data_IF_863209150517
#
_entry.id   IF_863209150517
#
_cell.length_a   1.000
_cell.length_b   1.000
_cell.length_c   1.000
_cell.angle_alpha   90.00
_cell.angle_beta   90.00
_cell.angle_gamma   90.00
#
_symmetry.space_group_name_H-M   'P 1'
#
loop_
_entity.id
_entity.type
_entity.pdbx_description
1 polymer ?
#
# COMPACT_ATOMS: atom_id res chain seq x y z
N UNK A 1 -4.86 15.12 -30.02
CA UNK A 1 -3.66 14.91 -30.62
C UNK A 1 -3.01 16.29 -30.73
N UNK A 2 -1.82 16.58 -30.75
CA UNK A 2 -1.08 18.25 -30.99
C UNK A 2 0.13 17.56 -31.08
N UNK A 3 1.05 17.87 -32.65
CA UNK A 3 2.12 18.02 -32.39
C UNK A 3 2.58 19.46 -31.40
N UNK A 4 4.13 19.16 -31.26
CA UNK A 4 3.66 20.70 -30.51
C UNK A 4 5.29 21.48 -30.87
N UNK A 5 5.28 22.30 -31.44
CA UNK A 5 6.84 22.98 -31.68
C UNK A 5 7.37 23.47 -30.43
N UNK A 6 8.94 22.79 -30.91
CA UNK A 6 10.15 22.81 -30.10
C UNK A 6 11.05 24.50 -29.73
N UNK A 7 10.33 25.47 -30.51
CA UNK A 7 11.02 26.33 -30.99
C UNK A 7 12.71 26.71 -30.90
N UNK A 8 12.74 25.89 -31.29
CA UNK A 8 14.46 25.31 -31.06
C UNK A 8 15.15 26.23 -32.28
N UNK A 9 14.31 26.49 -33.15
CA UNK A 9 14.93 27.12 -34.75
C UNK A 9 14.59 28.73 -34.58
N UNK A 10 14.34 29.05 -33.64
CA UNK A 10 13.59 30.64 -33.67
C UNK A 10 15.05 31.21 -33.48
N UNK A 11 15.86 31.26 -32.45
CA UNK A 11 16.93 31.90 -31.88
C UNK A 11 17.84 31.97 -33.44
N UNK A 12 18.00 30.98 -34.56
CA UNK A 12 18.72 30.64 -35.59
C UNK A 12 18.51 31.54 -36.64
N UNK A 13 17.01 31.37 -36.79
CA UNK A 13 16.01 32.31 -37.98
C UNK A 13 16.60 33.95 -37.38
N UNK A 14 16.64 33.97 -36.30
CA UNK A 14 16.51 35.65 -35.88
C UNK A 14 18.39 36.18 -36.53
N UNK A 15 19.39 34.96 -36.07
CA UNK A 15 21.10 35.30 -36.29
C UNK A 15 21.02 35.12 -37.79
N UNK A 16 20.29 34.28 -38.72
CA UNK A 16 20.54 34.76 -40.00
C UNK A 16 20.18 35.76 -40.75
N UNK A 17 18.30 36.04 -40.33
CA UNK A 17 18.12 37.29 -40.74
C UNK A 17 19.29 38.70 -40.40
N UNK A 18 19.40 38.54 -39.50
CA UNK A 18 20.59 39.57 -38.61
C UNK A 18 21.80 39.52 -39.88
N UNK A 19 22.52 38.72 -39.64
CA UNK A 19 23.60 38.24 -40.47
C UNK A 19 23.20 38.51 -42.38
N UNK A 20 21.61 37.95 -42.70
CA UNK A 20 21.93 38.54 -44.13
C UNK A 20 21.71 40.04 -44.00
N UNK A 21 20.94 40.72 -43.18
CA UNK A 21 20.62 42.52 -42.92
C UNK A 21 22.22 43.06 -43.17
N UNK A 22 23.11 42.70 -42.14
CA UNK A 22 24.45 42.88 -42.32
C UNK A 22 25.30 42.81 -43.38
N UNK A 23 24.88 41.84 -43.93
CA UNK A 23 25.75 41.42 -45.14
C UNK A 23 24.97 42.26 -46.39
N UNK A 24 24.15 42.74 -46.56
CA UNK A 24 23.44 44.11 -47.24
C UNK A 24 23.93 44.94 -46.99
N UNK A 25 23.65 45.53 -46.15
CA UNK A 25 24.23 46.97 -45.42
C UNK A 25 25.60 47.08 -45.73
N UNK A 26 26.50 46.49 -45.42
CA UNK A 26 28.00 46.14 -45.23
C UNK A 26 28.74 45.41 -46.67
N UNK A 27 27.76 45.26 -47.75
CA UNK A 27 28.23 45.00 -48.76
C UNK A 27 29.27 43.61 -48.97
N UNK A 28 29.05 42.53 -47.63
CA UNK A 28 30.02 41.71 -47.20
C UNK A 28 29.42 40.64 -48.41
N UNK A 29 29.92 39.93 -49.14
CA UNK A 29 28.77 38.64 -49.72
C UNK A 29 28.92 37.38 -48.93
N UNK A 30 30.07 37.35 -48.23
CA UNK A 30 30.14 36.13 -47.09
C UNK A 30 29.18 35.96 -46.11
N UNK A 31 28.76 36.94 -45.46
CA UNK A 31 27.22 37.67 -44.40
C UNK A 31 26.02 36.56 -45.49
N UNK A 32 26.20 36.99 -46.35
CA UNK A 32 24.86 36.86 -47.30
C UNK A 32 24.85 35.52 -47.67
N UNK A 33 25.91 34.74 -47.38
CA UNK A 33 25.60 33.16 -48.04
C UNK A 33 25.84 32.69 -46.64
N UNK A 34 26.45 33.11 -45.23
CA UNK A 34 25.93 32.51 -44.43
C UNK A 34 24.53 32.83 -43.84
N UNK A 35 24.09 33.85 -44.37
CA UNK A 35 22.22 33.78 -44.08
C UNK A 35 21.48 32.98 -44.84
N UNK A 36 22.08 32.52 -46.33
CA UNK A 36 21.51 32.17 -46.94
C UNK A 36 21.49 30.40 -46.18
N UNK A 37 22.42 30.03 -45.93
CA UNK A 37 22.68 28.45 -45.33
C UNK A 37 21.89 28.53 -44.12
N UNK A 38 21.97 29.61 -43.00
CA UNK A 38 21.03 29.87 -41.69
C UNK A 38 19.59 29.46 -42.63
N UNK A 39 19.10 30.09 -43.41
CA UNK A 39 17.61 30.43 -44.05
C UNK A 39 17.51 28.81 -45.00
N UNK A 40 18.22 28.29 -45.43
CA UNK A 40 18.25 26.99 -46.09
C UNK A 40 17.73 25.82 -45.26
N UNK A 41 18.96 25.84 -43.51
CA UNK A 41 18.91 25.09 -42.61
C UNK A 41 17.97 24.96 -41.66
N UNK A 42 16.90 26.55 -41.76
CA UNK A 42 15.49 26.49 -41.34
C UNK A 42 14.89 26.25 -41.93
N UNK A 43 14.50 26.15 -43.36
CA UNK A 43 13.43 26.00 -44.54
C UNK A 43 13.72 23.92 -44.32
N UNK A 44 14.74 23.63 -44.30
CA UNK A 44 14.76 22.17 -44.15
C UNK A 44 14.11 21.33 -42.99
N UNK A 45 13.96 22.50 -41.82
CA UNK A 45 13.05 21.97 -40.50
C UNK A 45 11.76 22.28 -40.87
N UNK A 46 11.11 22.87 -41.48
CA UNK A 46 9.81 23.12 -41.56
C UNK A 46 9.12 22.34 -42.70
N UNK A 47 10.26 21.80 -43.40
CA UNK A 47 9.60 20.49 -44.53
C UNK A 47 9.77 19.17 -43.40
N UNK A 48 10.20 18.96 -42.53
CA UNK A 48 9.69 17.96 -41.69
C UNK A 48 9.33 17.56 -40.36
N UNK A 49 8.38 16.84 -40.93
CA UNK A 49 7.35 16.39 -39.07
C UNK A 49 7.92 15.34 -39.17
N UNK A 50 6.93 15.17 -36.99
CA UNK A 50 7.46 14.08 -36.22
C UNK A 50 6.36 13.07 -37.19
N UNK A 51 6.98 11.90 -37.37
CA UNK A 51 6.77 10.44 -37.57
C UNK A 51 5.42 10.58 -36.85
N UNK A 52 4.15 9.67 -37.26
CA UNK A 52 3.05 8.98 -36.22
C UNK A 52 4.20 7.52 -35.94
N UNK A 53 3.80 7.05 -34.36
CA UNK A 53 4.66 5.96 -34.40
C UNK A 53 3.43 4.87 -34.88
N UNK A 54 3.52 3.98 -35.75
CA UNK A 54 2.81 2.35 -35.48
C UNK A 54 3.88 1.46 -35.77
N UNK A 55 3.80 1.36 -34.02
CA UNK A 55 4.13 0.48 -33.11
C UNK A 55 3.66 -0.95 -32.65
N UNK A 56 3.70 -1.98 -32.70
CA UNK A 56 3.52 -3.13 -31.47
C UNK A 56 3.71 -3.63 -30.72
N UNK A 57 3.92 -3.19 -29.56
CA UNK A 57 4.11 -3.86 -28.29
C UNK A 57 3.68 -5.08 -27.29
N UNK A 58 4.57 -5.56 -27.10
CA UNK A 58 4.51 -6.66 -25.87
C UNK A 58 5.24 -6.54 -25.11
N UNK A 59 4.74 -7.28 -24.04
CA UNK A 59 5.19 -6.83 -22.84
C UNK A 59 5.06 -8.54 -21.79
N UNK A 60 5.98 -8.68 -21.08
CA UNK A 60 6.32 -10.21 -20.33
C UNK A 60 6.92 -10.09 -18.97
N UNK A 61 5.82 -10.51 -18.26
CA UNK A 61 6.73 -10.67 -16.82
C UNK A 61 7.28 -12.04 -16.46
N UNK A 62 8.52 -11.68 -15.35
CA UNK A 62 8.75 -13.14 -14.91
C UNK A 62 8.05 -14.02 -14.11
N UNK A 63 7.11 -13.07 -13.51
CA UNK A 63 6.61 -13.83 -12.66
C UNK A 63 4.87 -12.58 -12.95
N UNK A 64 3.85 -13.33 -12.95
CA UNK A 64 2.79 -12.78 -12.48
C UNK A 64 1.95 -12.71 -11.31
N UNK A 65 2.12 -13.88 -10.62
CA UNK A 65 1.82 -13.96 -9.05
C UNK A 65 2.73 -14.14 -8.21
N UNK A 66 3.94 -13.26 -7.67
CA UNK A 66 4.79 -13.12 -6.82
C UNK A 66 4.50 -12.81 -5.81
N UNK A 67 5.08 -12.80 -4.66
CA UNK A 67 5.02 -13.01 -3.37
C UNK A 67 5.35 -11.60 -3.03
N UNK A 68 4.97 -10.57 -1.78
CA UNK A 68 5.02 -8.80 -1.24
C UNK A 68 6.50 -8.89 -1.49
N UNK A 69 7.09 -7.80 -1.86
CA UNK A 69 8.67 -7.55 -1.74
C UNK A 69 9.32 -8.25 -2.48
N UNK A 70 8.95 -8.84 -3.15
CA UNK A 70 9.52 -9.71 -4.59
C UNK A 70 9.94 -9.30 -5.89
N UNK A 71 11.22 -8.90 -6.58
CA UNK A 71 11.10 -8.32 -7.38
C UNK A 71 10.68 -9.10 -8.74
N UNK A 72 9.58 -8.36 -9.84
CA UNK A 72 9.20 -8.94 -10.80
C UNK A 72 10.00 -8.57 -12.40
N UNK A 73 10.62 -9.16 -12.70
CA UNK A 73 11.29 -8.73 -14.16
C UNK A 73 10.34 -7.83 -15.56
N UNK A 74 10.11 -6.87 -15.48
CA UNK A 74 8.90 -7.08 -17.08
C UNK A 74 10.24 -6.26 -18.49
N UNK A 75 9.58 -7.40 -19.36
CA UNK A 75 10.07 -7.23 -21.00
C UNK A 75 9.40 -6.85 -21.42
N UNK A 76 10.22 -5.60 -22.44
CA UNK A 76 9.06 -4.91 -23.39
C UNK A 76 9.88 -4.65 -24.48
N UNK A 77 9.38 -5.59 -25.89
CA UNK A 77 9.54 -5.66 -26.63
C UNK A 77 8.59 -4.77 -27.92
N UNK A 78 9.08 -3.42 -28.38
CA UNK A 78 8.49 -2.72 -29.36
C UNK A 78 9.12 -2.84 -30.64
N UNK A 79 8.24 -2.96 -31.68
CA UNK A 79 8.08 -3.37 -33.23
C UNK A 79 7.48 -2.23 -34.04
N UNK A 80 8.56 -1.52 -35.01
CA UNK A 80 7.93 -1.01 -35.95
C UNK A 80 7.40 -1.69 -37.15
N UNK A 81 5.87 -1.68 -37.30
CA UNK A 81 5.10 -2.32 -38.22
C UNK A 81 4.77 -1.91 -39.46
N UNK A 82 5.10 0.08 -38.73
CA UNK A 82 4.56 0.97 -39.62
C UNK A 82 5.72 0.91 -41.37
N UNK A 83 5.68 1.94 -41.88
CA UNK A 83 6.78 1.89 -43.18
C UNK A 83 7.38 3.39 -43.05
N UNK A 84 7.25 3.85 -42.03
CA UNK A 84 8.54 4.92 -41.64
C UNK A 84 9.47 5.13 -40.33
N UNK A 85 10.64 4.94 -40.91
CA UNK A 85 11.77 5.27 -40.23
C UNK A 85 11.74 6.04 -38.39
N UNK A 86 11.48 5.65 -37.60
CA UNK A 86 11.86 6.47 -36.28
C UNK A 86 12.89 6.62 -35.72
N UNK A 87 13.60 7.90 -36.34
CA UNK A 87 15.28 8.51 -35.87
C UNK A 87 15.51 8.66 -34.24
N UNK A 88 14.29 9.21 -34.02
CA UNK A 88 14.08 9.42 -32.65
C UNK A 88 12.73 8.77 -31.95
N UNK A 89 13.20 8.07 -31.47
CA UNK A 89 12.18 7.04 -30.41
C UNK A 89 12.43 7.37 -29.32
N UNK A 90 11.36 7.99 -28.17
CA UNK A 90 11.21 8.12 -26.93
C UNK A 90 10.71 6.78 -26.55
N UNK A 91 10.59 5.78 -25.83
CA UNK A 91 9.43 4.99 -25.42
C UNK A 91 9.40 5.24 -23.39
N UNK A 92 8.10 5.45 -23.15
CA UNK A 92 8.15 5.33 -21.38
C UNK A 92 6.86 4.19 -21.68
N UNK A 93 7.19 3.38 -20.38
CA UNK A 93 6.18 2.37 -20.46
C UNK A 93 5.38 2.74 -19.15
N UNK A 94 3.98 2.00 -19.25
CA UNK A 94 2.84 2.53 -18.46
C UNK A 94 2.99 1.57 -17.27
N UNK A 95 4.00 2.00 -15.79
CA UNK A 95 4.24 1.03 -15.20
C UNK A 95 3.08 1.93 -13.97
N UNK A 96 2.45 0.87 -13.47
CA UNK A 96 1.46 1.09 -12.62
C UNK A 96 2.01 1.91 -11.13
N UNK A 97 1.17 2.77 -10.69
CA UNK A 97 1.61 4.29 -9.90
C UNK A 97 2.05 3.35 -8.74
N UNK A 98 1.40 2.46 -8.48
CA UNK A 98 1.88 1.71 -6.80
C UNK A 98 3.36 0.69 -6.83
N UNK A 99 3.85 0.57 -8.17
CA UNK A 99 4.66 -0.01 -8.29
C UNK A 99 5.85 0.88 -8.34
N UNK A 100 6.99 0.51 -7.88
CA UNK A 100 8.30 1.41 -7.94
C UNK A 100 9.15 0.25 -8.94
N UNK A 101 10.00 1.26 -9.18
CA UNK A 101 11.52 0.26 -10.47
C UNK A 101 12.62 0.08 -9.54
N UNK A 102 13.06 -1.03 -9.16
CA UNK A 102 14.21 -0.79 -8.07
C UNK A 102 15.20 -1.33 -8.97
N UNK A 103 15.44 -1.65 -10.52
CA UNK A 103 16.09 -1.99 -11.01
C UNK A 103 16.18 -1.65 -12.65
N UNK A 104 16.99 -0.96 -13.09
CA UNK A 104 16.77 -0.80 -14.85
C UNK A 104 16.33 0.36 -15.16
N UNK A 105 15.43 0.73 -16.09
CA UNK A 105 14.98 1.73 -16.72
C UNK A 105 13.85 1.13 -17.40
N UNK A 106 12.06 1.98 -17.33
CA UNK A 106 11.18 1.69 -17.84
C UNK A 106 10.86 2.64 -18.94
N UNK A 107 11.98 3.16 -19.25
CA UNK A 107 12.44 4.19 -20.47
C UNK A 107 13.12 3.49 -21.46
N UNK A 108 13.54 3.61 -22.92
CA UNK A 108 14.01 3.70 -23.85
C UNK A 108 14.20 4.98 -24.85
N UNK A 109 15.29 5.43 -25.12
CA UNK A 109 15.60 6.10 -26.64
C UNK A 109 16.29 5.32 -27.29
N UNK A 110 15.64 5.72 -28.30
CA UNK A 110 16.28 4.70 -29.73
C UNK A 110 15.62 5.38 -31.19
N UNK A 111 16.47 4.55 -32.18
CA UNK A 111 15.97 4.60 -33.43
C UNK A 111 15.40 3.62 -33.89
N UNK A 112 13.85 3.36 -34.57
CA UNK A 112 13.59 1.80 -34.82
C UNK A 112 13.09 2.33 -36.55
N UNK A 113 13.94 1.41 -37.95
CA UNK A 113 13.50 1.25 -38.86
C UNK A 113 12.34 0.28 -38.92
N UNK A 114 11.87 0.48 -39.93
CA UNK A 114 10.48 -0.49 -40.60
C UNK A 114 10.45 -1.90 -40.14
N UNK A 115 9.89 -2.58 -39.83
CA UNK A 115 10.39 -4.11 -39.60
C UNK A 115 11.17 -4.36 -38.14
N UNK A 116 11.81 -3.34 -37.59
CA UNK A 116 13.28 -3.56 -36.61
C UNK A 116 12.08 -3.79 -35.56
N UNK A 117 13.01 -3.97 -34.29
CA UNK A 117 12.26 -4.13 -32.97
C UNK A 117 13.41 -3.77 -31.92
N UNK A 118 13.16 -3.23 -30.80
CA UNK A 118 13.72 -2.48 -29.73
C UNK A 118 13.34 -3.38 -28.64
N UNK A 119 14.36 -3.67 -27.54
CA UNK A 119 13.81 -4.44 -26.27
C UNK A 119 14.46 -4.00 -25.19
N UNK A 120 13.98 -3.37 -23.90
CA UNK A 120 14.04 -3.27 -22.61
C UNK A 120 13.76 -4.05 -21.72
N UNK A 121 14.48 -3.24 -20.54
CA UNK A 121 13.76 -4.40 -19.15
C UNK A 121 14.09 -3.60 -17.96
N UNK A 122 13.38 -3.75 -17.22
CA UNK A 122 13.04 -3.40 -15.69
C UNK A 122 12.71 -4.50 -14.85
N UNK A 123 13.16 -4.04 -13.26
CA UNK A 123 12.39 -4.41 -12.12
C UNK A 123 11.53 -3.51 -11.03
N UNK A 124 10.66 -4.34 -11.37
CA UNK A 124 9.33 -3.65 -10.31
C UNK A 124 9.46 -4.13 -9.11
N UNK A 125 9.14 -3.66 -7.51
CA UNK A 125 8.97 -4.32 -6.29
C UNK A 125 7.52 -4.71 -6.62
N UNK A 126 6.94 -6.15 -5.68
CA UNK A 126 6.18 -6.92 -6.05
C UNK A 126 4.90 -5.81 -4.99
N UNK A 127 4.09 -5.15 -5.27
CA UNK A 127 3.00 -4.49 -4.29
C UNK A 127 1.78 -5.23 -3.97
N UNK A 128 1.40 -5.43 -3.07
CA UNK A 128 0.17 -6.06 -2.85
C UNK A 128 -1.02 -5.34 -3.78
N UNK A 129 -1.80 -6.40 -4.32
CA UNK A 129 -2.37 -5.62 -5.32
C UNK A 129 -2.78 -6.32 -6.44
N UNK A 130 -3.61 -5.69 -7.24
CA UNK A 130 -4.05 -6.46 -8.98
C UNK A 130 -3.49 -4.98 -9.77
N UNK A 131 -2.25 -5.14 -10.64
CA UNK A 131 -1.36 -3.83 -11.12
C UNK A 131 -1.39 -4.25 -12.56
N UNK A 132 -2.37 -3.43 -13.35
CA UNK A 132 -2.37 -3.30 -14.67
C UNK A 132 -1.44 -2.22 -15.28
N UNK A 133 -0.72 -2.30 -16.16
CA UNK A 133 0.00 -1.62 -16.79
C UNK A 133 -1.05 -0.91 -17.90
N UNK A 134 -0.39 0.52 -17.92
CA UNK A 134 -1.06 1.66 -19.06
C UNK A 134 -0.51 1.23 -20.26
N UNK A 135 -0.69 2.10 -21.14
CA UNK A 135 -0.70 2.17 -22.33
C UNK A 135 0.96 2.48 -22.27
N UNK A 136 1.74 2.22 -23.45
CA UNK A 136 3.32 2.56 -23.61
C UNK A 136 3.28 4.26 -23.97
N UNK A 137 3.68 4.84 -23.68
CA UNK A 137 4.00 6.53 -24.24
C UNK A 137 4.92 6.52 -25.32
N UNK A 138 5.19 6.37 -26.46
CA UNK A 138 6.34 6.60 -28.07
C UNK A 138 5.89 8.49 -27.82
N UNK A 139 6.99 9.03 -28.01
CA UNK A 139 7.55 10.27 -28.54
C UNK A 139 8.65 10.03 -29.73
N UNK A 140 7.99 10.43 -30.85
CA UNK A 140 8.68 11.13 -31.60
C UNK A 140 9.41 12.24 -32.22
N UNK A 141 10.08 12.21 -32.76
CA UNK A 141 10.98 14.23 -33.13
C UNK A 141 11.26 13.51 -34.97
N UNK A 142 10.79 14.81 -35.43
CA UNK A 142 11.23 15.18 -36.98
C UNK A 142 13.19 15.06 -36.99
N UNK A 143 12.98 14.40 -37.75
CA UNK A 143 14.71 15.17 -38.26
C UNK A 143 15.63 16.33 -37.68
N UNK A 144 14.61 17.22 -37.98
CA UNK A 144 15.56 18.37 -37.81
C UNK A 144 15.00 18.52 -35.96
N UNK A 145 14.15 17.42 -35.15
CA UNK A 145 13.83 17.95 -33.90
C UNK A 145 12.78 19.36 -33.88
N UNK A 146 12.42 19.81 -34.51
CA UNK A 146 11.29 21.20 -34.40
C UNK A 146 10.05 20.67 -34.07
N UNK A 147 9.62 19.35 -34.40
CA UNK A 147 8.12 19.07 -34.05
C UNK A 147 8.72 17.64 -33.22
N UNK A 148 7.63 17.65 -32.08
CA UNK A 148 7.74 16.41 -31.17
C UNK A 148 6.22 15.85 -30.92
N UNK A 149 5.88 14.45 -31.13
CA UNK A 149 4.75 14.39 -30.87
C UNK A 149 4.78 12.54 -30.25
N UNK A 150 3.69 13.20 -29.15
CA UNK A 150 3.59 11.59 -28.50
C UNK A 150 2.38 10.72 -28.61
N UNK A 151 2.31 9.49 -28.44
CA UNK A 151 1.27 8.91 -28.68
C UNK A 151 1.22 7.85 -27.78
N UNK A 152 -0.17 7.40 -27.25
CA UNK A 152 -0.21 6.48 -26.68
C UNK A 152 -0.95 4.97 -26.84
N UNK A 153 0.19 3.83 -26.86
CA UNK A 153 -0.15 2.84 -27.83
C UNK A 153 -0.85 1.29 -26.38
N UNK A 154 -1.40 0.73 -26.44
CA UNK A 154 -2.00 -0.51 -25.97
C UNK A 154 -0.57 -1.55 -26.56
N UNK A 155 -0.36 -2.55 -25.55
CA UNK A 155 -0.15 -3.76 -25.79
C UNK A 155 -1.11 -4.45 -26.37
N UNK A 156 -0.45 -5.96 -27.13
CA UNK A 156 -0.87 -6.48 -27.74
C UNK A 156 -2.16 -7.45 -27.12
N UNK A 157 -1.31 -7.36 -25.59
CA UNK A 157 -2.54 -7.98 -24.46
C UNK A 157 -2.48 -7.68 -23.26
N UNK A 158 -3.16 -7.74 -22.31
CA UNK A 158 -3.34 -6.97 -21.11
C UNK A 158 -2.66 -7.62 -20.29
N UNK A 159 -1.79 -7.09 -19.33
CA UNK A 159 -0.17 -7.71 -18.45
C UNK A 159 -0.66 -6.87 -17.36
N UNK A 160 -0.92 -7.66 -16.38
CA UNK A 160 -1.43 -7.43 -15.02
C UNK A 160 -0.18 -8.54 -13.80
N UNK A 161 0.14 -7.80 -12.70
CA UNK A 161 0.57 -8.49 -11.76
C UNK A 161 -0.39 -8.06 -10.47
N UNK A 162 -0.38 -9.81 -10.18
CA UNK A 162 -1.27 -10.18 -9.04
C UNK A 162 -0.70 -10.39 -7.88
N UNK A 163 -0.23 -9.68 -7.07
CA UNK A 163 0.42 -10.01 -5.56
C UNK A 163 -0.44 -10.04 -4.56
N UNK A 164 -0.98 -11.38 -4.31
CA UNK A 164 -1.90 -11.66 -2.94
C UNK A 164 -0.93 -12.07 -1.86
N UNK A 165 -1.38 -11.21 -0.79
CA UNK A 165 -0.84 -11.82 0.76
C UNK A 165 -0.74 -13.17 1.32
N UNK A 166 0.34 -13.95 1.77
CA UNK A 166 0.68 -15.23 2.11
C UNK A 166 -0.21 -15.08 3.45
N UNK A 167 -1.33 -15.86 3.19
CA UNK A 167 -1.73 -16.06 5.06
C UNK A 167 -1.08 -17.66 5.93
N UNK A 168 0.13 -17.88 5.32
CA UNK A 168 0.36 -18.88 5.62
C UNK A 168 0.72 -18.99 7.45
N UNK A 169 0.53 -19.86 8.10
CA UNK A 169 1.09 -19.73 9.63
C UNK A 169 2.34 -19.49 9.92
N UNK A 170 2.69 -18.24 9.62
CA UNK A 170 4.46 -18.48 9.96
C UNK A 170 5.07 -17.59 10.48
N UNK A 171 4.30 -16.48 11.42
CA UNK A 171 3.79 -15.66 12.21
C UNK A 171 3.45 -15.80 13.53
N UNK A 172 3.61 -16.30 14.26
CA UNK A 172 3.02 -15.78 15.51
C UNK A 172 2.85 -14.76 16.07
N UNK A 173 1.94 -13.78 16.09
CA UNK A 173 1.94 -12.35 16.87
C UNK A 173 1.77 -12.90 18.28
N UNK A 174 2.08 -11.90 19.03
CA UNK A 174 1.78 -12.20 20.77
C UNK A 174 0.37 -11.27 20.67
N UNK A 175 -0.76 -11.48 20.04
CA UNK A 175 -2.25 -10.73 19.91
C UNK A 175 -2.81 -11.14 21.09
N UNK A 176 -2.60 -12.44 21.84
CA UNK A 176 -3.19 -13.00 22.97
C UNK A 176 -3.44 -12.15 24.13
N UNK A 177 -2.62 -11.03 24.35
CA UNK A 177 -2.13 -9.98 25.99
C UNK A 177 -3.45 -8.72 24.78
N UNK A 178 -3.68 -8.57 23.90
CA UNK A 178 -5.05 -7.84 23.41
C UNK A 178 -5.78 -8.06 23.18
N UNK A 179 -6.14 -9.46 22.90
CA UNK A 179 -7.78 -9.69 22.67
C UNK A 179 -8.04 -10.48 24.29
N UNK A 180 -7.40 -10.66 25.39
CA UNK A 180 -7.75 -11.08 26.38
C UNK A 180 -7.93 -9.81 27.59
N UNK A 181 -9.05 -9.36 27.78
CA UNK A 181 -9.41 -8.43 29.09
C UNK A 181 -10.50 -9.09 30.06
N UNK A 182 -11.17 -10.18 29.43
CA UNK A 182 -12.26 -10.83 30.43
C UNK A 182 -10.64 -11.33 31.56
N UNK A 183 -10.29 -10.64 32.29
CA UNK A 183 -9.81 -11.25 33.57
C UNK A 183 -10.79 -10.59 34.72
N UNK A 184 -11.67 -11.14 34.70
CA UNK A 184 -12.68 -10.80 35.87
C UNK A 184 -14.43 -11.61 35.91
N UNK A 185 -13.88 -12.60 36.53
CA UNK A 185 -15.24 -13.24 36.73
C UNK A 185 -16.22 -14.09 35.80
N UNK A 186 -16.48 -15.18 35.38
CA UNK A 186 -17.40 -15.61 35.01
C UNK A 186 -16.71 -17.46 35.75
N UNK A 187 -17.15 -18.02 37.03
CA UNK A 187 -17.45 -19.24 37.70
C UNK A 187 -18.11 -19.25 36.69
N UNK A 188 -18.04 -20.39 35.33
CA UNK A 188 -19.13 -21.00 35.05
C UNK A 188 -19.26 -22.66 36.09
N UNK A 189 -20.58 -22.68 35.87
CA UNK A 189 -20.74 -23.69 37.08
C UNK A 189 -21.24 -25.36 35.80
N UNK A 190 -20.86 -24.99 34.60
CA UNK A 190 -20.76 -25.84 33.07
C UNK A 190 -19.84 -26.37 32.93
N UNK A 191 -19.40 -27.55 33.02
CA UNK A 191 -17.90 -28.36 32.71
C UNK A 191 -18.51 -28.39 30.81
N UNK A 192 -17.32 -27.70 30.13
CA UNK A 192 -17.21 -27.91 29.18
C UNK A 192 -15.74 -28.68 28.55
N UNK A 193 -15.51 -28.89 27.44
CA UNK A 193 -14.07 -29.45 26.74
C UNK A 193 -13.26 -27.84 26.27
N UNK A 194 -13.64 -26.79 26.80
CA UNK A 194 -12.53 -25.61 26.88
C UNK A 194 -12.07 -24.71 27.95
N UNK A 195 -11.65 -25.90 29.38
CA UNK A 195 -11.38 -25.54 30.39
C UNK A 195 -10.01 -25.74 30.89
N UNK A 196 -9.55 -24.21 30.62
CA UNK A 196 -7.61 -24.63 30.96
C UNK A 196 -7.42 -24.38 32.63
N UNK A 197 -6.59 -24.53 33.11
CA UNK A 197 -6.08 -24.85 34.68
C UNK A 197 -5.43 -23.44 34.58
N UNK A 198 -5.90 -22.57 35.55
CA UNK A 198 -5.74 -21.62 35.98
C UNK A 198 -5.20 -21.12 37.11
N UNK A 199 -5.43 -21.80 38.28
CA UNK A 199 -4.73 -22.16 39.80
C UNK A 199 -5.69 -23.26 40.73
N UNK A 200 -4.64 -22.81 41.90
CA UNK A 200 -5.33 -23.44 42.78
C UNK A 200 -5.85 -22.48 43.80
N UNK A 201 -6.81 -22.68 44.55
CA UNK A 201 -7.07 -22.24 45.82
C UNK A 201 -7.61 -23.37 46.70
N UNK A 202 -7.33 -22.65 48.04
CA UNK A 202 -7.71 -23.71 49.03
C UNK A 202 -9.36 -23.75 49.20
N UNK A 203 -9.89 -25.18 49.25
CA UNK A 203 -11.38 -25.81 49.16
C UNK A 203 -12.43 -24.66 50.31
N UNK A 204 -13.15 -24.57 49.83
CA UNK A 204 -14.45 -23.72 50.72
C UNK A 204 -15.31 -25.04 50.61
N UNK A 205 -16.05 -25.07 51.78
CA UNK A 205 -17.56 -25.56 51.54
C UNK A 205 -18.43 -25.00 50.57
N UNK A 206 -18.83 -25.91 49.51
CA UNK A 206 -19.76 -25.54 48.12
C UNK A 206 -19.01 -25.72 47.28
N UNK A 207 -17.76 -25.90 47.30
CA UNK A 207 -16.87 -26.17 45.84
C UNK A 207 -17.49 -27.73 45.62
N UNK A 208 -17.39 -27.32 43.96
CA UNK A 208 -18.11 -28.63 43.37
C UNK A 208 -17.18 -29.53 43.75
N UNK A 209 -17.46 -31.38 43.45
CA UNK A 209 -16.55 -32.16 44.00
C UNK A 209 -15.97 -32.55 42.67
N UNK A 210 -16.04 -32.20 41.56
CA UNK A 210 -15.17 -32.65 40.41
C UNK A 210 -14.38 -31.53 39.93
N UNK A 211 -14.12 -30.43 40.81
CA UNK A 211 -12.85 -29.49 40.55
C UNK A 211 -12.13 -29.88 41.75
N UNK A 212 -12.15 -30.84 42.54
CA UNK A 212 -11.40 -31.10 43.47
C UNK A 212 -9.67 -31.57 43.19
N UNK A 213 -8.90 -30.73 43.51
CA UNK A 213 -7.52 -31.59 43.06
C UNK A 213 -7.18 -32.66 44.36
N UNK A 214 -7.77 -33.68 43.63
CA UNK A 214 -7.38 -35.02 44.41
C UNK A 214 -5.70 -35.60 44.48
N UNK A 215 -5.57 -35.28 43.39
CA UNK A 215 -3.80 -35.68 43.72
C UNK A 215 -2.59 -34.68 44.92
N UNK A 216 -3.05 -33.66 44.56
CA UNK A 216 -2.83 -32.69 45.79
C UNK A 216 -3.28 -33.02 47.13
N UNK A 217 -5.09 -33.32 46.92
CA UNK A 217 -5.37 -34.16 48.63
C UNK A 217 -4.57 -35.49 49.18
N UNK A 218 -4.22 -36.42 48.05
CA UNK A 218 -3.74 -37.69 48.26
C UNK A 218 -2.31 -37.18 48.88
N UNK A 219 -1.49 -36.23 47.73
CA UNK A 219 0.02 -35.95 48.46
C UNK A 219 -0.08 -35.03 49.97
N UNK A 220 -0.88 -34.17 50.01
CA UNK A 220 -0.55 -33.03 51.06
C UNK A 220 -2.18 -33.60 52.37
N UNK A 221 -2.60 -33.75 52.35
CA UNK A 221 -4.20 -33.82 53.04
C UNK A 221 -5.53 -33.26 53.05
N UNK A 222 -4.19 -31.85 52.17
CA UNK A 222 -5.45 -30.88 52.32
C UNK A 222 -5.83 -30.70 51.05
N UNK A 223 -7.00 -30.03 51.25
CA UNK A 223 -8.20 -29.82 50.21
C UNK A 223 -7.96 -28.72 49.09
N UNK A 224 -7.69 -29.07 48.04
CA UNK A 224 -7.62 -27.78 47.01
C UNK A 224 -8.96 -27.96 45.83
N UNK A 225 -8.94 -26.47 45.53
CA UNK A 225 -10.32 -26.56 44.27
C UNK A 225 -9.26 -25.91 42.54
N UNK A 226 -9.53 -26.68 41.85
CA UNK A 226 -9.24 -25.85 41.11
C UNK A 226 -9.78 -25.15 39.78
N UNK A 227 -9.16 -24.12 39.84
CA UNK A 227 -9.88 -22.61 38.97
C UNK A 227 -9.72 -23.26 37.79
N UNK A 228 -10.63 -23.08 37.07
CA UNK A 228 -10.70 -23.61 35.24
C UNK A 228 -11.05 -22.04 34.69
N UNK A 229 -10.28 -21.40 33.79
CA UNK A 229 -10.67 -19.99 32.83
C UNK A 229 -10.88 -21.08 31.65
N UNK A 230 -12.31 -20.46 30.94
CA UNK A 230 -13.40 -20.61 30.23
C UNK A 230 -12.95 -19.35 28.58
N UNK A 231 -12.06 -20.08 28.44
CA UNK A 231 -10.97 -19.67 26.93
C UNK A 231 -12.32 -19.70 25.80
N UNK A 232 -12.87 -18.38 25.94
CA UNK A 232 -13.98 -17.99 25.16
C UNK A 232 -13.12 -17.21 23.65
N UNK A 233 -13.10 -17.88 22.46
CA UNK A 233 -12.88 -17.49 21.02
C UNK A 233 -13.47 -16.22 21.04
N UNK A 234 -12.25 -15.17 21.07
CA UNK A 234 -12.61 -13.35 21.11
C UNK A 234 -13.45 -13.17 19.48
N UNK A 235 -13.89 -12.32 19.51
CA UNK A 235 -14.45 -11.66 18.37
C UNK A 235 -13.66 -10.48 18.02
N UNK A 236 -13.01 -10.37 17.33
CA UNK A 236 -11.90 -9.31 16.92
C UNK A 236 -12.25 -8.84 15.24
N UNK A 237 -12.26 -7.65 15.54
CA UNK A 237 -12.37 -6.82 13.41
C UNK A 237 -11.05 -5.92 14.01
N UNK A 238 -10.86 -6.36 12.41
CA UNK A 238 -9.30 -5.92 12.27
C UNK A 238 -9.72 -4.44 11.67
N UNK A 239 -10.03 -3.50 11.83
CA UNK A 239 -9.95 -2.14 11.39
C UNK A 239 -8.70 -1.28 10.56
N UNK A 240 -8.71 -1.00 9.55
CA UNK A 240 -7.73 -0.45 8.66
C UNK A 240 -7.91 1.20 8.45
N UNK A 241 -7.25 1.94 8.56
CA UNK A 241 -7.45 3.59 7.91
C UNK A 241 -6.93 3.68 7.18
N UNK A 242 -7.72 3.53 5.59
CA UNK A 242 -7.54 3.55 4.15
C UNK A 242 -7.83 5.34 3.76
N UNK A 243 -8.09 5.76 4.46
CA UNK A 243 -8.61 6.98 4.10
C UNK A 243 -7.22 8.00 3.40
N UNK A 244 -7.49 8.80 1.86
CA UNK A 244 -6.65 9.42 1.70
C UNK A 244 -5.26 10.16 2.80
N UNK A 245 -5.78 10.59 4.37
CA UNK A 245 -4.76 11.52 5.33
C UNK A 245 -3.91 10.45 5.50
N UNK A 246 -4.25 8.98 5.49
CA UNK A 246 -3.57 7.50 6.18
C UNK A 246 -2.50 7.51 4.91
N UNK A 247 -2.00 7.50 3.71
CA UNK A 247 -1.28 7.37 2.82
C UNK A 247 -0.11 8.69 3.35
N UNK A 248 0.37 8.05 4.20
CA UNK A 248 2.00 8.67 4.85
C UNK A 248 2.98 8.06 4.72
N UNK A 249 4.24 8.32 4.16
CA UNK A 249 5.13 7.63 3.95
C UNK A 249 6.68 8.51 4.55
N UNK A 250 7.38 7.80 5.14
CA UNK A 250 8.86 8.25 5.83
C UNK A 250 9.59 9.11 4.70
N UNK A 251 9.54 8.82 3.46
CA UNK A 251 9.77 9.38 2.39
C UNK A 251 9.63 9.26 1.33
N UNK A 252 10.07 9.93 0.23
CA UNK A 252 9.32 9.80 -1.23
C UNK A 252 9.97 8.17 -1.50
N UNK A 253 9.03 7.31 -2.49
CA UNK A 253 9.77 5.64 -2.80
C UNK A 253 8.99 4.98 -1.20
N UNK A 254 9.58 5.30 0.01
CA UNK A 254 9.10 4.26 0.66
C UNK A 254 7.94 3.89 0.78
N UNK A 255 7.83 2.28 1.43
CA UNK A 255 6.31 1.80 1.85
C UNK A 255 5.07 2.76 2.99
N UNK A 256 4.09 3.08 2.17
CA UNK A 256 3.45 4.25 2.98
C UNK A 256 2.73 2.93 3.59
N UNK A 257 1.82 4.47 5.27
CA UNK A 257 1.85 3.52 6.42
C UNK A 257 0.03 2.63 6.19
N UNK A 258 -0.71 3.02 5.20
CA UNK A 258 -1.74 2.19 4.85
C UNK A 258 -1.29 0.81 4.40
N UNK A 259 -0.03 0.55 3.58
CA UNK A 259 0.45 -0.78 2.88
C UNK A 259 0.57 -1.44 4.46
N UNK A 260 1.93 -1.05 5.18
CA UNK A 260 2.45 -1.61 6.36
C UNK A 260 1.16 -1.83 7.46
N UNK A 261 -0.02 -1.06 7.45
CA UNK A 261 -1.22 -1.24 8.19
C UNK A 261 -1.77 -2.67 7.87
N UNK A 262 -1.94 -2.68 6.54
CA UNK A 262 -2.64 -3.86 5.79
C UNK A 262 -1.63 -5.29 6.12
N UNK A 263 -0.61 -4.79 5.39
CA UNK A 263 0.38 -5.93 6.16
C UNK A 263 0.05 -6.77 7.27
N UNK A 264 0.28 -5.46 8.64
CA UNK A 264 -0.05 -5.93 10.19
C UNK A 264 -0.96 -6.57 10.58
N UNK A 265 -2.29 -5.99 9.39
CA UNK A 265 -3.71 -6.55 9.52
C UNK A 265 -3.68 -7.98 9.22
N UNK A 266 -3.00 -8.02 8.31
CA UNK A 266 -2.86 -9.64 7.40
C UNK A 266 -2.26 -10.18 8.33
N UNK A 267 -1.14 -10.55 8.70
CA UNK A 267 -0.59 -10.87 9.97
C UNK A 267 -1.46 -11.59 11.19
N UNK A 268 -2.06 -10.32 11.54
CA UNK A 268 -2.98 -10.38 12.99
C UNK A 268 -3.88 -11.03 12.36
N UNK A 269 -4.45 -11.53 11.25
CA UNK A 269 -6.08 -11.97 10.73
C UNK A 269 -5.42 -13.16 10.67
N UNK A 270 -4.07 -13.78 10.19
CA UNK A 270 -3.69 -15.08 10.35
C UNK A 270 -3.29 -15.77 11.94
N UNK A 271 -2.68 -15.18 12.42
CA UNK A 271 -1.97 -15.34 14.11
C UNK A 271 -4.01 -15.90 15.06
N UNK A 272 -4.63 -14.36 14.55
CA UNK A 272 -5.94 -15.09 15.63
C UNK A 272 -6.78 -15.84 14.80
N UNK A 273 -6.97 -15.94 13.44
CA UNK A 273 -7.47 -17.28 13.33
C UNK A 273 -6.74 -18.13 13.25
N UNK A 274 -5.72 -18.83 13.19
CA UNK A 274 -5.01 -19.61 14.03
C UNK A 274 -5.22 -20.23 16.12
N UNK A 275 -5.42 -18.68 16.58
CA UNK A 275 -5.59 -19.15 17.73
C UNK A 275 -6.74 -19.48 17.86
N UNK A 276 -7.91 -19.30 16.97
CA UNK A 276 -9.22 -20.10 17.42
C UNK A 276 -10.70 -19.19 17.17
N UNK A 277 -9.64 -17.29 17.44
CA UNK A 277 -11.07 -16.61 17.41
C UNK A 277 -11.82 -16.27 16.26
N UNK A 278 -13.27 -15.35 16.21
CA UNK A 278 -13.27 -14.67 15.09
C UNK A 278 -12.96 -14.06 14.67
N UNK A 279 -12.21 -14.08 13.05
CA UNK A 279 -11.33 -12.57 13.23
C UNK A 279 -12.34 -12.15 11.81
N UNK A 280 -13.04 -10.77 11.85
CA UNK A 280 -13.69 -10.13 10.85
C UNK A 280 -12.47 -8.88 10.37
N UNK A 281 -12.64 -8.35 8.73
CA UNK A 281 -12.24 -7.06 8.64
C UNK A 281 -13.18 -6.08 8.23
N UNK A 282 -12.45 -4.53 8.64
CA UNK A 282 -13.28 -3.62 8.00
C UNK A 282 -12.28 -2.18 7.55
N UNK A 283 -12.81 -1.36 6.35
CA UNK A 283 -11.88 -0.65 6.44
C UNK A 283 -12.44 1.11 6.61
N UNK A 284 -11.72 1.93 7.35
CA UNK A 284 -12.45 3.28 6.70
C UNK A 284 -11.32 3.86 5.39
N UNK A 285 -12.66 3.85 4.18
CA UNK A 285 -12.08 4.20 2.80
C UNK A 285 -13.62 4.63 2.38
N UNK A 286 -13.45 5.18 0.76
CA UNK A 286 -14.11 5.79 0.21
C UNK A 286 -15.49 4.66 -0.18
N UNK A 287 -14.80 3.44 -0.39
CA UNK A 287 -15.05 1.84 -0.84
C UNK A 287 -15.48 0.99 0.46
N UNK A 288 -16.61 0.16 0.06
CA UNK A 288 -17.14 -0.43 0.91
C UNK A 288 -15.92 -1.88 1.34
N UNK A 289 -15.88 -2.03 2.57
CA UNK A 289 -15.00 -2.82 2.99
C UNK A 289 -15.52 -3.80 4.57
N UNK A 290 -16.43 -4.87 4.17
CA UNK A 290 -16.49 -5.09 5.40
C UNK A 290 -16.27 -6.98 5.10
N UNK A 291 -16.07 -7.61 5.94
CA UNK A 291 -15.57 -8.70 6.43
C UNK A 291 -16.39 -9.77 7.62
N UNK A 292 -17.41 -10.53 7.78
CA UNK A 292 -17.86 -10.10 9.06
C UNK A 292 -16.99 -11.52 9.94
N UNK A 293 -17.10 -11.32 11.11
CA UNK A 293 -16.18 -12.11 11.93
C UNK A 293 -16.49 -13.50 11.68
N UNK A 294 -15.61 -14.48 11.22
CA UNK A 294 -16.25 -16.41 11.32
C UNK A 294 -14.48 -16.49 11.59
N UNK A 295 -14.66 -18.06 11.11
CA UNK A 295 -13.79 -19.21 11.70
C UNK A 295 -13.53 -20.04 10.48
N UNK A 296 -12.36 -20.87 10.28
CA UNK A 296 -12.13 -21.70 8.87
C UNK A 296 -11.36 -21.48 7.98
N UNK A 297 -11.80 -22.41 6.64
CA UNK A 297 -10.64 -22.46 5.71
C UNK A 297 -11.10 -21.53 5.04
N UNK A 298 -12.40 -21.18 4.67
CA UNK A 298 -12.68 -20.80 3.34
C UNK A 298 -12.88 -19.42 4.03
N UNK A 299 -13.21 -19.13 4.86
CA UNK A 299 -12.83 -17.85 5.68
C UNK A 299 -11.84 -17.19 5.55
N UNK A 300 -10.54 -17.88 6.06
CA UNK A 300 -9.24 -17.16 5.35
C UNK A 300 -9.18 -17.19 3.75
N UNK A 301 -9.66 -18.23 2.60
CA UNK A 301 -9.91 -17.59 1.46
C UNK A 301 -10.10 -16.16 1.33
N UNK A 302 -11.29 -16.21 1.25
CA UNK A 302 -11.84 -14.92 1.38
C UNK A 302 -11.70 -13.92 1.96
N UNK A 303 -10.71 -13.85 3.02
CA UNK A 303 -9.97 -13.09 3.88
C UNK A 303 -8.63 -12.57 2.94
N UNK A 304 -7.99 -13.91 2.52
CA UNK A 304 -6.81 -13.53 1.03
C UNK A 304 -7.17 -12.93 -0.33
N UNK A 305 -8.47 -12.99 -0.39
CA UNK A 305 -9.22 -12.33 -1.67
C UNK A 305 -9.65 -10.78 -1.39
N UNK A 306 -9.92 -10.38 -0.03
CA UNK A 306 -10.17 -9.07 0.41
C UNK A 306 -8.78 -8.38 0.62
N UNK A 307 -8.07 -9.21 1.21
CA UNK A 307 -6.84 -8.19 1.22
C UNK A 307 -6.20 -8.01 0.05
N UNK A 308 -5.97 -8.82 -0.98
CA UNK A 308 -5.37 -8.65 -2.65
C UNK A 308 -6.31 -7.70 -3.30
N UNK A 309 -7.80 -7.95 -3.36
CA UNK A 309 -8.58 -7.27 -4.43
C UNK A 309 -9.16 -6.01 -4.12
N UNK A 310 -9.25 -5.95 -2.65
CA UNK A 310 -10.28 -5.26 -2.66
C UNK A 310 -10.24 -3.48 -2.74
N UNK A 311 -10.72 -2.60 -3.55
CA UNK A 311 -10.18 -1.24 -3.50
C UNK A 311 -10.27 -0.51 -2.56
N UNK A 312 -10.63 -0.63 -1.30
CA UNK A 312 -10.70 0.21 0.09
C UNK A 312 -9.57 0.24 0.85
N UNK A 313 -8.64 -1.43 0.29
CA UNK A 313 -7.41 -1.10 0.45
C UNK A 313 -6.43 -1.37 -0.13
N UNK A 314 -6.81 -0.72 -1.24
CA UNK A 314 -5.84 -0.15 -2.40
C UNK A 314 -4.57 0.50 -1.87
N UNK A 315 -2.86 -0.05 -2.86
CA UNK A 315 -2.12 0.70 -2.36
C UNK A 315 -1.95 2.19 -2.53
N UNK A 316 -2.50 2.97 -3.16
CA UNK A 316 -2.57 4.20 -3.44
C UNK A 316 -3.83 4.63 -3.18
N UNK A 317 -4.09 5.57 -2.42
CA UNK A 317 -5.55 7.00 -2.35
C UNK A 317 -6.34 6.71 -3.11
N UNK A 318 -7.56 6.83 -2.97
CA UNK A 318 -8.70 6.99 -3.75
C UNK A 318 -9.06 8.55 -4.20
N UNK A 319 -9.24 8.87 -4.91
CA UNK A 319 -9.88 10.29 -5.29
C UNK A 319 -11.38 10.53 -5.03
N UNK A 320 -12.47 9.25 -4.72
CA UNK A 320 -13.57 9.41 -4.09
C UNK A 320 -13.80 9.77 -3.10
N UNK A 321 -15.13 10.21 -2.78
CA UNK A 321 -15.27 11.34 -2.02
C UNK A 321 -15.69 10.16 -1.09
N UNK A 322 -14.74 10.77 0.40
CA UNK A 322 -14.56 10.03 1.70
C UNK A 322 -15.76 11.14 2.59
N UNK A 323 -16.98 10.13 3.05
CA UNK A 323 -18.03 10.64 4.32
C UNK A 323 -18.05 10.45 5.70
N UNK A 324 -16.84 11.22 6.94
CA UNK A 324 -16.41 10.12 8.04
C UNK A 324 -17.68 9.83 8.71
N UNK A 325 -18.59 10.47 8.57
CA UNK A 325 -20.01 10.27 9.20
C UNK A 325 -20.96 9.39 8.90
N UNK A 326 -20.56 9.10 7.81
CA UNK A 326 -21.39 7.46 7.01
C UNK A 326 -20.52 6.59 7.82
N UNK A 327 -19.13 6.61 7.62
CA UNK A 327 -18.25 5.27 7.81
C UNK A 327 -18.55 4.92 9.08
N UNK A 328 -18.56 5.62 9.73
CA UNK A 328 -18.74 5.45 11.28
C UNK A 328 -19.86 4.87 11.91
N UNK A 329 -20.79 5.38 11.05
CA UNK A 329 -22.31 5.07 11.38
C UNK A 329 -22.60 3.34 10.30
N UNK A 330 -21.98 3.09 9.42
CA UNK A 330 -21.73 1.79 9.04
C UNK A 330 -21.16 1.12 9.50
N UNK A 331 -20.02 1.19 9.82
CA UNK A 331 -19.13 0.42 11.08
C UNK A 331 -19.75 -0.03 11.65
N UNK A 332 -20.37 1.22 12.76
CA UNK A 332 -21.11 0.55 13.74
C UNK A 332 -22.51 -0.41 13.75
N UNK A 333 -23.00 -0.19 13.11
CA UNK A 333 -24.30 -1.33 12.45
C UNK A 333 -23.60 -2.52 12.10
N UNK A 334 -22.68 -2.75 11.54
CA UNK A 334 -21.69 -3.88 11.32
C UNK A 334 -21.32 -4.86 12.27
N UNK A 335 -20.49 -3.85 13.15
CA UNK A 335 -20.10 -4.33 14.51
C UNK A 335 -20.66 -5.34 15.87
N UNK A 336 -20.10 -6.51 15.59
CA UNK A 336 -20.57 -7.14 16.61
C UNK A 336 -20.55 -6.81 18.01
N UNK A 337 -21.81 -6.89 18.58
CA UNK A 337 -21.56 -6.22 20.33
C UNK A 337 -20.53 -6.38 21.08
N UNK A 338 -19.99 -7.58 20.64
CA UNK A 338 -18.85 -7.81 22.13
C UNK A 338 -17.31 -8.20 20.92
N UNK A 339 -17.61 -7.14 20.12
CA UNK A 339 -16.30 -7.48 18.89
C UNK A 339 -15.48 -6.41 19.43
N UNK A 340 -13.87 -7.17 20.25
CA UNK A 340 -12.91 -5.77 19.68
C UNK A 340 -12.43 -5.24 18.89
N UNK A 341 -11.93 -4.21 18.53
CA UNK A 341 -11.61 -3.83 17.74
C UNK A 341 -9.87 -3.13 17.74
N UNK A 342 -8.88 -4.14 16.60
CA UNK A 342 -7.86 -3.56 16.29
C UNK A 342 -7.38 -2.57 15.55
N UNK A 343 -7.53 -1.56 15.29
CA UNK A 343 -7.62 -0.05 14.66
C UNK A 343 -5.93 0.02 14.34
N UNK A 344 -5.74 -0.11 12.94
CA UNK A 344 -4.53 0.17 12.30
C UNK A 344 -4.58 1.59 11.37
N UNK A 345 -3.76 2.16 12.14
CA UNK A 345 -3.87 3.70 11.26
C UNK A 345 -2.35 4.28 12.00
N UNK A 346 -1.86 5.47 10.95
CA UNK A 346 -0.65 6.43 10.98
C UNK A 346 -0.88 7.32 12.28
N UNK A 347 -2.15 7.54 12.91
CA UNK A 347 -2.83 8.89 13.55
C UNK A 347 -1.83 10.13 13.23
N UNK A 348 -2.18 10.02 11.46
CA UNK A 348 -1.84 11.34 10.84
C UNK A 348 -2.78 12.20 11.48
N UNK A 349 -3.94 12.06 11.41
CA UNK A 349 -5.13 13.60 11.66
C UNK A 349 -5.95 12.96 12.99
N UNK A 350 -6.57 13.85 13.30
CA UNK A 350 -7.09 14.18 14.66
C UNK A 350 -8.89 13.41 14.53
N UNK A 351 -9.24 13.15 13.14
CA UNK A 351 -10.39 12.03 12.93
C UNK A 351 -10.22 10.90 13.26
N UNK A 352 -8.82 10.30 13.15
CA UNK A 352 -8.24 8.82 13.16
C UNK A 352 -8.76 8.51 14.43
N UNK A 353 -7.79 9.55 16.02
CA UNK A 353 -8.19 9.61 17.36
C UNK A 353 -9.98 9.62 17.94
N UNK A 354 -10.53 10.41 17.02
CA UNK A 354 -12.04 10.50 16.95
C UNK A 354 -12.88 9.17 17.01
N UNK A 355 -12.30 8.43 16.16
CA UNK A 355 -13.31 6.84 15.52
C UNK A 355 -13.03 6.07 16.30
N UNK A 356 -11.34 5.83 16.99
CA UNK A 356 -11.17 5.17 17.89
C UNK A 356 -11.89 5.43 19.58
N UNK A 357 -11.84 6.72 19.56
CA UNK A 357 -12.64 7.27 20.80
C UNK A 357 -14.19 6.66 21.09
N UNK A 358 -14.52 7.33 19.68
CA UNK A 358 -16.13 6.53 19.03
C UNK A 358 -16.38 5.15 19.19
N UNK A 359 -15.34 4.56 18.89
CA UNK A 359 -15.92 2.94 19.02
C UNK A 359 -15.56 2.51 20.47
N UNK A 360 -14.41 2.84 21.31
CA UNK A 360 -14.36 2.87 22.59
C UNK A 360 -16.03 3.11 23.40
N UNK A 361 -16.25 4.58 22.97
CA UNK A 361 -17.59 4.97 23.50
C UNK A 361 -18.47 4.11 23.42
N UNK A 362 -18.65 3.43 22.13
CA UNK A 362 -20.10 2.46 21.62
C UNK A 362 -19.48 1.21 22.75
N UNK A 363 -18.64 0.82 23.41
CA UNK A 363 -18.57 -0.76 23.97
C UNK A 363 -17.48 -1.53 23.81
N UNK A 364 -16.81 -1.18 22.77
CA UNK A 364 -16.17 -1.78 21.67
C UNK A 364 -14.88 -1.93 22.83
N UNK A 365 -14.07 -2.80 23.02
CA UNK A 365 -12.21 -2.24 22.97
C UNK A 365 -11.56 -2.59 22.15
N UNK A 366 -11.05 -1.09 22.11
CA UNK A 366 -10.01 -0.32 21.39
C UNK A 366 -8.56 -0.96 21.37
N UNK A 367 -7.82 -1.16 20.29
CA UNK A 367 -6.29 -1.39 20.76
C UNK A 367 -5.69 -0.43 19.59
N UNK A 368 -5.27 0.76 19.20
CA UNK A 368 -4.86 1.32 18.36
C UNK A 368 -3.56 0.51 18.05
N UNK A 369 -3.03 0.40 16.48
CA UNK A 369 -2.05 -0.48 16.20
C UNK A 369 -1.25 0.86 14.97
N UNK A 370 -0.43 1.58 16.04
CA UNK A 370 0.00 2.90 14.78
C UNK A 370 1.37 2.82 13.81
N UNK A 371 1.73 2.21 12.82
CA UNK A 371 2.84 2.59 12.30
C UNK A 371 3.14 4.26 12.28
N UNK A 372 4.46 4.21 12.34
CA UNK A 372 5.23 5.38 12.58
C UNK A 372 5.78 5.92 10.89
N UNK A 373 5.53 6.45 10.80
CA UNK A 373 6.19 7.35 9.14
C UNK A 373 6.35 8.65 9.10
N UNK A 374 7.63 8.98 10.53
CA UNK A 374 7.35 10.32 10.66
C UNK A 374 8.88 10.53 10.69
N UNK A 375 10.01 11.80 10.02
CA UNK A 375 11.08 11.93 10.03
C UNK A 375 11.09 13.32 10.99
N UNK A 376 12.50 13.21 11.04
CA UNK A 376 12.95 15.09 11.78
C UNK A 376 13.82 15.93 10.98
N UNK A 377 14.10 15.39 9.93
CA UNK A 377 15.07 16.04 8.95
C UNK A 377 14.48 17.46 8.32
N UNK A 378 12.98 17.77 8.41
CA UNK A 378 12.73 19.09 8.46
C UNK A 378 11.98 19.49 9.60
N UNK A 379 11.98 21.22 9.59
CA UNK A 379 11.32 21.41 11.11
C UNK A 379 9.53 21.10 10.76
N UNK A 380 9.04 20.64 9.85
CA UNK A 380 7.93 20.19 8.93
C UNK A 380 7.70 18.72 9.76
N UNK A 381 8.53 18.05 8.83
CA UNK A 381 8.26 16.58 9.71
C UNK A 381 8.77 16.46 11.29
N UNK A 382 9.11 17.21 11.77
CA UNK A 382 9.60 17.49 13.28
C UNK A 382 7.96 18.00 13.77
N UNK A 383 7.31 18.83 13.64
CA UNK A 383 6.35 19.11 13.83
C UNK A 383 5.09 17.78 13.80
N UNK A 384 5.19 17.55 13.06
CA UNK A 384 4.21 16.35 12.02
C UNK A 384 4.61 14.96 13.12
N UNK A 385 5.74 14.96 13.26
CA UNK A 385 5.48 13.92 14.91
C UNK A 385 5.44 14.45 15.98
N UNK A 386 5.48 15.25 16.45
CA UNK A 386 5.04 15.89 17.86
C UNK A 386 3.44 15.76 17.86
N UNK A 387 2.81 16.38 16.79
CA UNK A 387 1.65 16.07 16.49
C UNK A 387 1.14 14.78 16.58
N UNK A 388 1.32 13.95 15.65
CA UNK A 388 1.48 12.56 16.36
C UNK A 388 1.34 11.78 17.59
N UNK A 389 3.03 12.13 18.34
CA UNK A 389 2.80 11.73 19.65
C UNK A 389 1.48 12.42 20.65
N UNK A 390 1.52 13.88 20.23
CA UNK A 390 0.18 13.95 20.85
C UNK A 390 -0.74 13.79 21.17
N UNK A 391 -1.61 12.99 19.54
CA UNK A 391 -2.25 12.17 18.68
C UNK A 391 -2.41 10.55 19.80
N UNK A 392 -1.34 10.25 19.81
CA UNK A 392 -0.96 8.83 20.96
C UNK A 392 -1.54 9.09 22.13
N UNK A 393 -0.78 10.16 22.85
CA UNK A 393 -0.95 10.25 24.08
C UNK A 393 -2.52 10.92 24.34
N UNK A 394 -3.29 11.52 23.70
CA UNK A 394 -4.33 11.73 23.76
C UNK A 394 -5.84 10.31 24.26
N UNK A 395 -5.38 9.56 23.03
CA UNK A 395 -5.88 8.11 23.07
C UNK A 395 -5.62 7.30 24.45
N UNK A 396 -4.19 7.02 24.82
CA UNK A 396 -3.48 6.34 25.92
C UNK A 396 -4.00 7.02 27.09
N UNK A 397 -5.04 8.10 27.33
CA UNK A 397 -5.15 9.21 28.45
C UNK A 397 -6.39 8.86 28.58
N UNK A 398 -7.23 8.63 27.39
CA UNK A 398 -8.89 8.03 27.49
C UNK A 398 -8.49 6.58 28.00
N UNK A 399 -7.37 6.16 28.25
CA UNK A 399 -7.70 4.36 28.60
C UNK A 399 -7.31 3.56 27.11
N UNK A 400 -7.42 3.94 25.67
CA UNK A 400 -7.16 3.64 24.99
C UNK A 400 -5.75 2.99 24.87
N UNK A 401 -5.35 1.18 24.53
CA UNK A 401 -4.72 0.61 24.28
C UNK A 401 -3.74 1.15 23.15
N UNK A 402 -2.33 2.13 22.67
CA UNK A 402 -1.72 2.07 21.79
C UNK A 402 -0.38 0.89 21.68
N UNK A 403 -0.36 0.80 20.41
CA UNK A 403 1.28 0.00 20.16
C UNK A 403 1.45 0.84 18.95
N UNK A 404 3.20 1.37 19.62
CA UNK A 404 3.49 2.50 18.33
C UNK A 404 4.54 1.38 17.90
N UNK A 405 4.23 1.87 16.23
CA UNK A 405 5.23 0.93 15.44
C UNK A 405 6.31 1.78 15.11
N UNK A 406 7.20 1.86 15.03
CA UNK A 406 8.49 2.00 13.90
C UNK A 406 9.20 0.81 12.62
N UNK A 407 10.19 1.13 12.08
CA UNK A 407 10.60 0.39 11.26
C UNK A 407 10.89 -1.12 11.89
N UNK A 408 10.94 -1.48 13.18
CA UNK A 408 11.28 -2.84 13.46
C UNK A 408 9.91 -3.73 13.25
N UNK A 409 10.57 -5.00 13.65
CA UNK A 409 9.35 -5.92 13.96
C UNK A 409 8.53 -6.08 14.52
N UNK A 410 7.01 -5.78 13.75
CA UNK A 410 5.97 -5.69 14.44
C UNK A 410 5.64 -6.65 15.52
N UNK A 411 6.08 -8.31 15.86
CA UNK A 411 5.96 -9.08 16.80
C UNK A 411 6.31 -8.21 17.88
N UNK A 412 8.30 -7.74 17.68
CA UNK A 412 8.80 -7.32 19.09
C UNK A 412 8.20 -5.88 19.56
N UNK A 413 7.06 -5.28 18.64
CA UNK A 413 6.63 -4.32 19.44
C UNK A 413 5.31 -4.38 20.35
N UNK A 414 4.67 -5.63 19.86
CA UNK A 414 3.41 -5.97 20.54
C UNK A 414 3.82 -6.32 21.59
N UNK A 415 5.28 -7.06 21.41
CA UNK A 415 6.01 -8.08 22.90
C UNK A 415 6.01 -7.26 23.82
N UNK A 416 6.69 -5.87 23.57
CA UNK A 416 7.05 -4.99 24.07
C UNK A 416 5.64 -4.10 24.93
N UNK A 417 4.60 -3.74 23.83
CA UNK A 417 3.24 -3.47 24.52
C UNK A 417 2.66 -3.86 25.49
N UNK A 418 2.39 -5.53 25.43
CA UNK A 418 2.46 -6.54 26.35
C UNK A 418 2.72 -6.60 27.93
N UNK A 419 4.11 -6.22 27.54
CA UNK A 419 5.15 -6.16 28.88
C UNK A 419 4.57 -4.86 29.65
N UNK A 420 4.31 -4.21 28.87
CA UNK A 420 4.10 -2.39 29.82
C UNK A 420 2.31 -2.56 30.44
N UNK A 421 1.42 -3.57 29.80
CA UNK A 421 0.14 -3.39 30.09
C UNK A 421 -0.26 -4.26 31.06
N UNK A 422 0.44 -5.26 31.49
CA UNK A 422 0.88 -6.59 32.39
C UNK A 422 1.37 -6.01 33.78
N UNK A 423 2.08 -4.71 33.77
CA UNK A 423 2.73 -4.22 35.17
C UNK A 423 1.48 -3.53 35.58
#
# INVERSE_FOLDING_TARGET
MKGFDTNRWTGIEGAALVAGAVGVVFQRPALILVAGLGVAYTGFAWFTDAPAPTLEVVRELSESNPDTEEDVRVTVTVRNVGETALTDLRLIDGVPPALEVTDGSARLGTALRPGKSATFSYSVEAVRGEHAWGPLEAVTRSPSAETERTEALDAESETVLRCAPSLEATSDLPLRGLTTQYTGRVATDVAGDGLEFYSTREYRRGDPLNRIDWNRRARTGKMATLEFREERAATVVLLVDARADAYVATHEGDQNAVERSVDAATRAFSSLLDSGDRVGVAALSPHDCWLAPSTGSDHRARARQLFATNPALAPTPSDDAYYPVVAVRRLRRQLPSDAQVLFFSPMADDFAVVAARRLDAYGHLVTVVSPDSTTDDTPGHRLAGVERENRLARLRRSGIRVVDWGEGPLATELARAERRWSR
#
